data_IF_670737517671
#
_entry.id   IF_670737517671
#
_cell.length_a   1.000
_cell.length_b   1.000
_cell.length_c   1.000
_cell.angle_alpha   90.00
_cell.angle_beta   90.00
_cell.angle_gamma   90.00
#
_symmetry.space_group_name_H-M   'P 1'
#
loop_
_entity.id
_entity.type
_entity.pdbx_description
1 polymer ?
#
# COMPACT_ATOMS: atom_id res chain seq x y z
N UNK A 1 -34.31 6.29 -10.11
CA UNK A 1 -33.85 7.33 -9.82
C UNK A 1 -33.64 7.02 -8.41
N UNK A 2 -34.62 6.69 -7.68
CA UNK A 2 -34.26 6.67 -5.81
C UNK A 2 -33.27 5.77 -5.33
N UNK A 3 -33.01 4.35 -6.49
CA UNK A 3 -31.96 3.47 -5.67
C UNK A 3 -30.99 3.78 -6.34
N UNK A 4 -30.40 4.14 -7.66
CA UNK A 4 -29.16 5.01 -8.09
C UNK A 4 -28.72 5.97 -6.60
N UNK A 5 -29.53 6.80 -5.86
CA UNK A 5 -29.77 7.83 -5.30
C UNK A 5 -28.71 7.60 -3.90
N UNK A 6 -30.23 6.36 -3.27
CA UNK A 6 -29.22 5.73 -2.08
C UNK A 6 -28.11 5.20 -2.56
N UNK A 7 -27.72 4.23 -3.31
CA UNK A 7 -26.55 4.15 -3.35
C UNK A 7 -25.33 4.88 -3.69
N UNK A 8 -25.48 5.80 -4.25
CA UNK A 8 -24.75 7.00 -4.35
C UNK A 8 -24.43 7.62 -2.75
N UNK A 9 -25.32 8.01 -1.95
CA UNK A 9 -25.30 8.32 -0.49
C UNK A 9 -24.80 6.84 0.14
N UNK A 10 -24.87 5.87 -0.03
CA UNK A 10 -24.39 4.95 0.85
C UNK A 10 -23.14 4.87 0.49
N UNK A 11 -22.29 4.73 -0.65
CA UNK A 11 -20.64 5.04 -1.10
C UNK A 11 -20.22 5.93 -0.66
N UNK A 12 -20.49 7.16 -0.78
CA UNK A 12 -20.35 8.80 0.48
C UNK A 12 -20.21 8.21 1.50
N UNK A 13 -21.31 7.68 2.25
CA UNK A 13 -21.16 7.31 3.70
C UNK A 13 -20.00 6.48 4.26
N UNK A 14 -20.04 5.42 3.30
CA UNK A 14 -18.63 4.16 3.61
C UNK A 14 -17.29 5.20 3.56
N UNK A 15 -16.99 6.16 2.11
CA UNK A 15 -16.06 7.01 2.07
C UNK A 15 -15.57 7.82 3.25
N UNK A 16 -16.38 8.31 3.50
CA UNK A 16 -16.59 9.27 4.84
C UNK A 16 -15.90 8.40 5.99
N UNK A 17 -16.70 7.26 5.95
CA UNK A 17 -16.50 6.27 7.68
C UNK A 17 -14.80 6.15 7.35
N UNK A 18 -14.17 5.77 6.51
CA UNK A 18 -13.34 5.23 6.13
C UNK A 18 -11.40 6.29 6.23
N UNK A 19 -12.34 8.11 5.63
CA UNK A 19 -11.58 8.97 6.17
C UNK A 19 -11.09 8.84 7.51
N UNK A 20 -12.06 8.85 8.56
CA UNK A 20 -12.03 8.98 9.45
C UNK A 20 -11.38 7.83 10.14
N UNK A 21 -11.61 6.63 9.95
CA UNK A 21 -11.06 5.58 10.54
C UNK A 21 -9.37 5.73 9.91
N UNK A 22 -8.97 6.37 8.81
CA UNK A 22 -7.93 6.40 8.51
C UNK A 22 -7.22 7.50 9.33
N UNK A 23 -8.01 8.65 9.92
CA UNK A 23 -7.02 9.65 10.27
C UNK A 23 -7.06 9.38 11.85
N UNK A 24 -8.10 8.51 12.47
CA UNK A 24 -7.75 8.03 13.84
C UNK A 24 -6.68 7.52 13.72
N UNK A 25 -6.04 6.43 12.92
CA UNK A 25 -5.38 5.87 12.92
C UNK A 25 -3.83 6.66 13.20
N UNK A 26 -4.34 7.60 11.29
CA UNK A 26 -3.03 7.84 11.73
C UNK A 26 -2.66 8.99 13.10
N UNK A 27 -3.40 9.63 13.61
CA UNK A 27 -3.17 10.29 15.23
C UNK A 27 -2.45 9.25 15.97
N UNK A 28 -3.11 8.11 16.44
CA UNK A 28 -2.47 7.15 17.45
C UNK A 28 -1.43 7.07 17.15
N UNK A 29 -1.40 6.54 15.48
CA UNK A 29 0.37 6.19 15.36
C UNK A 29 1.20 7.50 15.49
N UNK A 30 1.15 8.34 15.46
CA UNK A 30 1.39 10.22 16.02
C UNK A 30 2.11 10.18 17.03
N UNK A 31 0.52 9.75 18.03
CA UNK A 31 0.88 10.17 19.63
C UNK A 31 1.75 8.88 20.11
N UNK A 32 2.05 8.01 19.16
CA UNK A 32 3.06 6.47 19.86
C UNK A 32 1.79 5.50 20.24
N UNK A 33 0.65 6.17 20.97
CA UNK A 33 -0.69 5.35 21.57
C UNK A 33 -0.88 3.89 20.49
N UNK A 34 -0.41 3.78 19.36
CA UNK A 34 -0.62 2.34 18.81
C UNK A 34 0.20 1.18 20.09
N UNK A 35 -0.77 0.46 20.39
CA UNK A 35 -0.12 -0.62 20.66
C UNK A 35 0.17 -1.45 19.42
N UNK A 36 1.44 -1.93 19.06
CA UNK A 36 1.98 -2.49 18.07
C UNK A 36 2.32 -4.10 18.94
N UNK A 37 1.94 -5.07 18.64
CA UNK A 37 2.56 -6.16 19.16
C UNK A 37 3.46 -7.08 18.11
N UNK A 38 4.55 -6.79 18.44
CA UNK A 38 6.12 -7.20 17.36
C UNK A 38 6.09 -8.94 18.15
N UNK A 39 6.34 -9.60 16.64
CA UNK A 39 6.45 -11.10 16.94
C UNK A 39 7.22 -11.42 15.79
N UNK A 40 8.01 -12.64 15.91
CA UNK A 40 8.44 -13.12 14.64
C UNK A 40 7.24 -13.45 13.58
N UNK A 41 7.48 -13.23 12.01
CA UNK A 41 6.38 -13.10 11.23
C UNK A 41 7.26 -13.43 9.95
N UNK A 42 6.58 -14.90 9.52
CA UNK A 42 6.79 -14.88 8.03
C UNK A 42 6.18 -13.89 6.63
N UNK A 43 7.04 -13.48 6.26
CA UNK A 43 6.60 -11.77 5.38
C UNK A 43 5.99 -12.69 3.89
N UNK A 44 6.41 -13.92 3.70
CA UNK A 44 5.98 -14.54 2.14
C UNK A 44 4.64 -15.05 2.63
N UNK A 45 4.46 -15.45 3.34
CA UNK A 45 2.91 -15.80 3.77
C UNK A 45 2.07 -14.41 3.43
N UNK A 46 2.84 -13.26 4.40
CA UNK A 46 1.80 -11.69 4.05
C UNK A 46 1.65 -11.47 2.76
N UNK A 47 2.79 -11.95 1.63
CA UNK A 47 2.75 -11.24 0.46
C UNK A 47 1.75 -12.00 -0.29
N UNK A 48 1.38 -13.35 0.05
CA UNK A 48 0.87 -14.01 -0.95
C UNK A 48 -0.77 -14.19 -0.47
N UNK A 49 -0.72 -13.82 1.14
CA UNK A 49 -2.06 -13.83 1.67
C UNK A 49 -2.90 -12.19 0.96
N UNK A 50 -1.72 -11.10 1.34
CA UNK A 50 -2.11 -9.67 0.00
C UNK A 50 -2.50 -9.74 -1.10
N UNK A 51 -1.85 -10.33 -1.66
CA UNK A 51 -2.35 -10.94 -3.04
C UNK A 51 -3.81 -11.47 -3.73
N UNK A 52 -4.07 -12.52 -2.65
CA UNK A 52 -5.34 -13.02 -2.37
C UNK A 52 -6.77 -12.19 -2.29
N UNK A 53 -6.30 -11.69 -1.16
CA UNK A 53 -7.57 -10.46 -0.76
C UNK A 53 -7.95 -9.41 -2.01
N UNK A 54 -6.82 -9.17 -2.84
CA UNK A 54 -7.11 -8.76 -4.06
C UNK A 54 -7.34 -8.95 -5.55
N UNK A 55 -7.68 -10.32 -5.47
CA UNK A 55 -7.29 -11.44 -6.83
C UNK A 55 -7.97 -11.20 -7.44
N UNK A 56 -9.82 -11.06 -7.00
CA UNK A 56 -10.45 -11.08 -7.42
C UNK A 56 -10.90 -9.47 -8.02
N UNK A 57 -10.52 -8.22 -7.83
CA UNK A 57 -10.63 -7.06 -7.96
C UNK A 57 -9.02 -6.94 -9.36
N UNK A 58 -8.41 -7.57 -9.19
CA UNK A 58 -7.44 -7.51 -9.86
C UNK A 58 -7.69 -7.87 -11.53
N UNK A 59 -7.89 -9.11 -11.23
CA UNK A 59 -8.82 -9.71 -12.60
C UNK A 59 -10.25 -9.28 -12.90
N UNK A 60 -10.89 -8.95 -12.36
CA UNK A 60 -12.19 -8.24 -13.00
C UNK A 60 -11.71 -6.73 -14.00
N UNK A 61 -10.66 -6.67 -13.48
CA UNK A 61 -10.16 -4.66 -14.29
C UNK A 61 -9.02 -4.96 -15.28
N UNK A 62 -8.62 -6.38 -15.37
CA UNK A 62 -7.68 -7.37 -16.25
C UNK A 62 -6.12 -7.11 -16.00
N UNK A 63 -5.70 -6.83 -14.77
CA UNK A 63 -4.54 -6.82 -14.20
C UNK A 63 -3.94 -7.99 -14.87
N UNK A 64 -2.51 -8.14 -15.43
CA UNK A 64 -1.50 -8.87 -14.98
C UNK A 64 -0.52 -8.45 -13.56
N UNK A 65 -0.60 -9.49 -13.35
CA UNK A 65 -0.16 -10.12 -11.82
C UNK A 65 1.21 -10.45 -11.84
N UNK A 66 2.06 -10.52 -11.40
CA UNK A 66 3.28 -11.19 -11.39
C UNK A 66 4.06 -11.07 -10.11
N UNK A 67 4.31 -12.34 -9.35
CA UNK A 67 4.75 -12.52 -8.01
C UNK A 67 6.25 -12.97 -8.05
N UNK A 68 6.98 -12.71 -7.32
CA UNK A 68 7.99 -13.34 -7.19
C UNK A 68 8.77 -12.91 -5.75
N UNK A 69 7.94 -14.20 -5.34
CA UNK A 69 8.11 -14.44 -3.64
C UNK A 69 8.75 -15.56 -3.45
N UNK A 70 9.86 -15.80 -2.52
CA UNK A 70 10.59 -16.78 -2.49
C UNK A 70 9.42 -18.59 -1.37
N UNK A 71 9.49 -19.69 -1.75
CA UNK A 71 9.31 -20.80 -1.44
C UNK A 71 8.83 -21.29 0.15
N UNK A 72 10.45 -20.97 0.34
CA UNK A 72 10.93 -21.04 2.13
C UNK A 72 10.58 -19.85 2.46
N UNK A 73 10.45 -19.79 3.84
CA UNK A 73 9.65 -18.52 4.66
C UNK A 73 11.32 -18.12 5.04
N UNK A 74 10.47 -16.29 5.18
CA UNK A 74 11.54 -15.28 5.35
C UNK A 74 10.82 -14.54 6.64
N UNK A 75 11.96 -14.27 7.86
CA UNK A 75 11.24 -13.82 8.71
C UNK A 75 11.75 -12.57 9.48
N UNK A 76 10.95 -11.71 9.60
CA UNK A 76 11.00 -10.47 9.99
C UNK A 76 10.58 -10.30 11.65
N UNK A 77 10.87 -9.51 12.65
CA UNK A 77 10.99 -9.15 13.63
C UNK A 77 9.68 -7.72 13.75
N UNK A 78 8.42 -8.17 13.86
CA UNK A 78 7.57 -7.00 13.30
C UNK A 78 6.03 -7.19 13.97
N UNK A 79 5.14 -6.34 13.06
CA UNK A 79 4.02 -6.41 13.45
C UNK A 79 3.01 -6.81 11.97
N UNK A 80 1.95 -8.01 12.28
CA UNK A 80 1.39 -8.40 11.00
C UNK A 80 0.65 -7.73 10.38
N UNK A 81 -0.26 -7.60 11.50
CA UNK A 81 -1.48 -6.21 10.66
C UNK A 81 -0.96 -5.06 10.25
N UNK A 82 0.22 -4.79 10.87
CA UNK A 82 0.99 -3.53 10.41
C UNK A 82 1.64 -3.73 8.78
N UNK A 83 2.01 -4.87 8.44
CA UNK A 83 2.61 -5.17 7.19
C UNK A 83 1.36 -5.25 6.21
N UNK A 84 0.41 -6.50 6.59
CA UNK A 84 -0.73 -6.65 5.93
C UNK A 84 -1.23 -4.56 5.79
N UNK A 85 -1.09 -3.57 6.17
CA UNK A 85 -1.77 -2.94 6.03
C UNK A 85 -1.05 -1.83 4.91
N UNK A 86 0.16 -2.42 5.50
CA UNK A 86 1.08 -1.70 4.34
C UNK A 86 0.63 -1.56 2.65
N UNK A 87 0.99 -3.33 2.64
CA UNK A 87 0.76 -3.55 1.27
C UNK A 87 -0.74 -3.53 0.94
N UNK A 88 -1.53 -3.68 1.29
CA UNK A 88 -2.80 -2.60 1.22
C UNK A 88 -2.71 -1.79 0.58
N UNK A 89 -2.39 -0.88 1.51
CA UNK A 89 -2.58 0.37 0.69
C UNK A 89 -1.76 0.75 -0.60
N UNK A 90 -0.37 0.01 -0.24
CA UNK A 90 0.41 0.17 -1.42
C UNK A 90 -0.33 -0.58 -2.89
N UNK A 91 -0.93 -2.25 -2.46
CA UNK A 91 -1.79 -2.81 -3.87
C UNK A 91 -2.78 -1.41 -4.18
N UNK A 92 -4.14 -1.12 -3.37
CA UNK A 92 -4.86 -0.29 -3.35
C UNK A 92 -4.30 1.02 -4.33
N UNK A 93 -3.34 1.17 -4.06
CA UNK A 93 -2.95 2.62 -5.02
C UNK A 93 -2.39 2.05 -6.49
N UNK A 94 -1.99 0.90 -6.52
CA UNK A 94 -1.72 0.26 -7.63
C UNK A 94 -3.11 0.17 -8.67
N UNK A 95 -3.99 0.14 -8.28
CA UNK A 95 -5.17 -0.37 -8.34
C UNK A 95 -5.96 0.97 -9.45
N UNK A 96 -5.76 1.91 -7.98
CA UNK A 96 -6.02 3.33 -8.30
C UNK A 96 -5.88 3.98 -9.24
N UNK A 97 -4.45 4.43 -9.40
CA UNK A 97 -3.51 4.98 -9.95
C UNK A 97 -2.38 4.62 -11.42
N UNK A 98 -2.38 3.17 -10.85
CA UNK A 98 -1.71 2.14 -11.64
C UNK A 98 -2.54 1.72 -12.81
N UNK A 99 -3.82 1.96 -13.03
CA UNK A 99 -4.46 1.17 -13.75
C UNK A 99 -4.43 1.24 -14.63
N UNK A 100 -3.66 2.03 -16.03
CA UNK A 100 -3.79 2.65 -17.16
C UNK A 100 -2.45 1.60 -17.59
N UNK A 101 -1.80 1.18 -17.03
CA UNK A 101 -0.54 -0.26 -16.89
C UNK A 101 -1.31 -1.21 -16.69
N UNK A 102 -2.49 -1.96 -16.02
CA UNK A 102 -2.97 -2.87 -15.79
C UNK A 102 -1.79 -3.88 -15.29
N UNK A 103 -1.03 -3.81 -14.67
CA UNK A 103 0.09 -4.58 -13.97
C UNK A 103 0.24 -4.12 -12.55
N UNK A 104 0.42 -5.52 -11.60
CA UNK A 104 1.15 -5.12 -10.14
C UNK A 104 1.97 -6.52 -10.14
N UNK A 105 3.15 -5.86 -9.84
CA UNK A 105 4.34 -6.96 -9.55
C UNK A 105 4.41 -6.65 -8.33
N UNK A 106 4.77 -7.88 -7.45
CA UNK A 106 4.88 -8.41 -5.97
C UNK A 106 6.36 -9.05 -6.17
N UNK A 107 7.57 -8.07 -5.79
CA UNK A 107 8.45 -8.94 -5.41
C UNK A 107 9.46 -9.07 -3.89
N UNK A 108 9.67 -9.79 -3.28
CA UNK A 108 10.09 -10.42 -2.08
C UNK A 108 11.74 -10.39 -2.58
N UNK A 109 12.65 -9.79 -2.16
CA UNK A 109 14.15 -10.28 -1.93
C UNK A 109 14.79 -10.10 -0.76
N UNK A 110 15.66 -10.45 -0.25
CA UNK A 110 16.15 -10.37 0.98
C UNK A 110 18.14 -10.66 0.76
N UNK A 111 18.62 -10.07 1.58
CA UNK A 111 20.09 -10.31 2.01
C UNK A 111 19.95 -10.39 3.36
N UNK A 112 21.18 -10.37 3.70
CA UNK A 112 21.87 -11.52 5.44
C UNK A 112 20.80 -10.50 6.54
N UNK A 113 20.81 -9.21 6.40
CA UNK A 113 20.43 -8.21 7.28
C UNK A 113 19.14 -7.64 6.95
N UNK A 114 18.33 -7.85 5.22
CA UNK A 114 17.38 -6.63 5.06
C UNK A 114 16.51 -7.34 4.44
N UNK A 115 14.98 -7.23 4.19
CA UNK A 115 13.87 -7.91 3.76
C UNK A 115 13.51 -6.71 2.53
N UNK A 116 13.09 -6.34 1.51
CA UNK A 116 12.82 -5.63 0.60
C UNK A 116 11.46 -6.32 0.58
N UNK A 117 10.41 -5.77 -0.09
CA UNK A 117 9.06 -6.00 -0.59
C UNK A 117 8.60 -4.78 -1.86
N UNK A 118 9.12 -5.44 -2.86
CA UNK A 118 8.98 -4.06 -3.77
C UNK A 118 7.28 -4.33 -4.22
N UNK A 119 6.49 -3.41 -4.40
CA UNK A 119 4.99 -3.06 -5.06
C UNK A 119 5.09 -2.51 -6.50
N UNK A 120 4.85 -2.93 -7.54
CA UNK A 120 5.40 -2.16 -8.85
C UNK A 120 3.98 -1.89 -9.84
N UNK A 121 4.19 -1.11 -10.30
CA UNK A 121 2.79 -1.15 -11.28
C UNK A 121 3.69 -0.32 -12.57
N UNK A 122 3.12 -0.06 -13.49
CA UNK A 122 3.47 0.09 -14.96
C UNK A 122 2.29 1.46 -15.44
N UNK A 123 2.15 2.20 -14.15
CA UNK A 123 1.06 3.07 -14.78
C UNK A 123 1.41 4.65 -15.62
N UNK A 124 1.12 5.49 -15.28
CA UNK A 124 1.31 7.11 -15.40
C UNK A 124 2.78 7.27 -14.28
N UNK A 125 3.22 6.51 -13.16
CA UNK A 125 4.33 7.18 -12.93
C UNK A 125 3.73 8.08 -11.83
N UNK A 126 4.86 8.71 -11.09
CA UNK A 126 4.67 9.83 -10.33
C UNK A 126 6.04 10.97 -10.92
N UNK A 127 5.81 12.18 -11.05
CA UNK A 127 6.57 13.09 -11.45
C UNK A 127 7.65 13.27 -10.10
N UNK A 128 9.19 13.42 -10.52
CA UNK A 128 10.13 13.88 -9.72
C UNK A 128 9.75 14.72 -8.91
N UNK A 129 9.33 15.65 -8.89
CA UNK A 129 8.94 17.08 -8.30
C UNK A 129 7.94 16.54 -6.85
N UNK A 130 6.88 15.50 -7.13
CA UNK A 130 6.00 15.36 -6.37
C UNK A 130 6.51 13.81 -5.18
N UNK A 131 7.53 12.93 -5.53
CA UNK A 131 7.97 11.40 -5.16
C UNK A 131 8.57 11.73 -3.57
N UNK A 132 8.76 12.94 -3.21
CA UNK A 132 9.14 13.19 -1.92
C UNK A 132 7.98 13.39 -0.97
N UNK A 133 7.13 14.01 -1.58
CA UNK A 133 5.42 14.56 -1.14
C UNK A 133 4.41 13.32 -1.01
N UNK A 134 4.77 12.59 -1.81
CA UNK A 134 3.49 11.65 -2.25
C UNK A 134 3.22 10.80 -0.54
N UNK A 135 3.72 10.80 0.32
CA UNK A 135 4.12 10.25 1.76
C UNK A 135 3.40 11.74 2.68
N UNK A 136 3.29 12.55 2.12
CA UNK A 136 2.45 14.29 2.97
C UNK A 136 1.10 13.51 3.28
N UNK A 137 0.46 14.24 4.61
CA UNK A 137 -0.55 14.26 4.45
C UNK A 137 -1.56 14.77 3.94
N UNK A 138 -2.41 13.93 3.58
CA UNK A 138 -3.82 14.59 2.59
C UNK A 138 -3.02 15.02 0.94
N UNK A 139 -1.85 14.69 0.82
CA UNK A 139 -1.53 14.77 -0.78
C UNK A 139 -1.99 14.20 -1.67
N UNK A 140 -2.35 14.17 -2.93
CA UNK A 140 -3.12 13.81 -3.73
C UNK A 140 -2.43 14.57 -4.65
N UNK A 141 -2.25 13.78 -5.98
CA UNK A 141 -1.76 14.34 -7.50
C UNK A 141 -3.13 14.16 -7.98
N UNK A 142 -3.06 15.43 -8.52
CA UNK A 142 -4.52 16.21 -8.78
C UNK A 142 -4.69 15.63 -10.16
N UNK A 143 -5.31 14.47 -10.15
CA UNK A 143 -6.18 14.66 -12.46
C UNK A 143 -7.49 15.26 -11.64
N UNK A 144 -7.73 16.39 -11.56
CA UNK A 144 -8.99 17.22 -11.25
C UNK A 144 -10.22 16.94 -12.39
N UNK A 145 -10.20 15.61 -13.04
CA UNK A 145 -10.98 15.40 -13.80
C UNK A 145 -11.67 13.66 -13.70
N UNK A 146 -11.44 13.02 -12.35
CA UNK A 146 -11.93 12.09 -12.48
C UNK A 146 -12.03 11.93 -10.38
N UNK A 147 -13.18 12.76 -10.35
CA UNK A 147 -13.34 12.53 -8.85
C UNK A 147 -13.82 11.27 -7.86
N UNK A 148 -14.11 10.42 -9.34
CA UNK A 148 -14.88 9.06 -8.92
C UNK A 148 -13.07 8.26 -8.40
N UNK A 149 -11.84 8.41 -8.45
CA UNK A 149 -10.78 7.82 -8.23
C UNK A 149 -9.77 8.34 -7.06
N UNK A 150 -10.66 10.35 -6.75
CA UNK A 150 -9.57 10.35 -6.20
C UNK A 150 -9.24 9.65 -4.17
N UNK A 151 -8.11 9.51 -3.85
CA UNK A 151 -7.90 8.43 -2.45
C UNK A 151 -7.68 9.90 -1.56
N UNK A 152 -7.79 9.29 -0.20
CA UNK A 152 -8.04 10.60 0.69
C UNK A 152 -6.73 11.32 0.81
N UNK A 153 -5.38 10.80 0.49
CA UNK A 153 -4.07 11.01 0.75
C UNK A 153 -3.91 10.63 2.26
N UNK A 154 -3.92 9.60 2.52
CA UNK A 154 -3.80 9.12 3.90
C UNK A 154 -3.06 7.93 4.00
N UNK A 155 -3.40 7.25 2.94
CA UNK A 155 -2.60 5.59 2.70
C UNK A 155 -1.85 6.00 3.04
N UNK A 156 -0.62 6.40 2.37
CA UNK A 156 0.79 6.26 1.83
C UNK A 156 1.76 6.93 3.62
N UNK A 157 0.77 8.04 3.62
CA UNK A 157 1.07 8.42 5.45
C UNK A 157 0.97 7.49 6.37
N UNK A 158 0.07 7.03 6.26
CA UNK A 158 0.11 6.15 7.06
C UNK A 158 1.40 4.17 7.11
N UNK A 159 1.18 4.15 5.88
CA UNK A 159 2.27 2.94 5.51
C UNK A 159 3.91 3.55 6.30
N UNK A 160 3.97 4.73 5.86
CA UNK A 160 4.95 4.90 6.36
C UNK A 160 5.28 4.98 7.69
N UNK A 161 4.48 5.95 8.21
CA UNK A 161 4.06 6.03 9.78
C UNK A 161 4.87 4.35 10.13
N UNK A 162 3.71 3.17 9.75
CA UNK A 162 3.81 1.86 10.43
C UNK A 162 5.00 1.34 9.95
N UNK A 163 6.01 1.77 8.82
CA UNK A 163 7.30 1.26 8.55
C UNK A 163 7.79 1.57 9.06
N UNK A 164 8.00 3.09 9.73
CA UNK A 164 8.69 3.39 11.00
C UNK A 164 8.76 2.95 12.49
N UNK A 165 7.41 2.63 12.44
CA UNK A 165 7.53 1.90 14.13
C UNK A 165 8.03 0.31 14.18
N UNK A 166 8.08 0.25 12.72
CA UNK A 166 8.47 -1.26 13.03
C UNK A 166 9.79 -1.43 12.79
N UNK A 167 10.96 0.07 13.07
CA UNK A 167 12.44 0.22 12.36
C UNK A 167 12.36 -0.07 11.08
N UNK A 168 11.34 0.16 10.08
CA UNK A 168 11.53 -0.55 8.26
C UNK A 168 11.80 1.19 7.85
N UNK A 169 11.53 1.48 6.68
CA UNK A 169 11.49 2.31 5.64
C UNK A 169 10.65 2.52 4.44
N UNK A 170 10.05 3.03 4.01
CA UNK A 170 8.86 3.09 2.83
C UNK A 170 9.57 3.95 1.93
N UNK A 171 10.01 3.66 0.96
CA UNK A 171 10.74 4.39 -0.24
C UNK A 171 9.75 4.03 -1.63
N UNK A 172 9.92 5.23 -2.52
CA UNK A 172 9.06 4.80 -4.06
C UNK A 172 10.22 5.39 -4.92
N UNK A 173 10.53 4.87 -5.90
CA UNK A 173 11.28 4.80 -7.18
C UNK A 173 10.05 4.74 -8.26
N UNK A 174 10.50 5.78 -8.94
CA UNK A 174 9.51 5.82 -10.58
C UNK A 174 9.82 6.68 -11.53
N UNK A 175 10.09 5.96 -12.53
CA UNK A 175 10.17 6.14 -14.05
C UNK A 175 8.99 6.72 -14.86
N UNK A 176 8.51 7.87 -14.99
CA UNK A 176 6.79 7.74 -15.41
C UNK A 176 6.82 7.55 -16.64
N UNK A 177 5.51 7.06 -16.91
CA UNK A 177 5.29 5.62 -17.85
C UNK A 177 6.30 4.57 -18.47
N UNK A 178 7.12 4.58 -17.70
CA UNK A 178 7.42 3.05 -17.38
C UNK A 178 7.56 2.06 -16.49
N UNK A 179 7.57 2.99 -14.84
CA UNK A 179 7.00 1.77 -13.82
C UNK A 179 7.26 2.78 -12.71
N UNK A 180 6.72 2.60 -11.64
CA UNK A 180 6.90 2.78 -10.08
C UNK A 180 7.05 1.94 -9.31
N UNK A 181 7.58 1.74 -8.65
CA UNK A 181 8.07 0.98 -7.25
C UNK A 181 8.27 1.36 -5.73
N UNK A 182 7.34 1.14 -5.38
CA UNK A 182 7.18 1.40 -3.93
C UNK A 182 7.77 -0.24 -2.96
N UNK A 183 8.79 0.57 -2.29
CA UNK A 183 9.93 -0.43 -1.47
C UNK A 183 9.77 -0.50 -0.05
N UNK A 184 9.36 -1.84 0.65
CA UNK A 184 9.06 -1.48 2.28
C UNK A 184 10.41 -2.28 2.39
N UNK A 185 11.14 -1.51 3.39
CA UNK A 185 12.41 -2.07 3.64
C UNK A 185 12.36 -2.94 5.00
N UNK A 186 12.72 -3.74 5.83
CA UNK A 186 12.43 -4.03 6.81
C UNK A 186 13.78 -5.06 7.55
N UNK A 187 14.36 -5.13 8.89
CA UNK A 187 14.97 -5.47 9.30
C UNK A 187 14.98 -7.68 9.51
N UNK A 188 15.90 -8.20 8.78
CA UNK A 188 15.54 -9.39 8.84
C UNK A 188 15.99 -10.52 9.98
N UNK A 189 14.73 -10.90 10.46
CA UNK A 189 15.16 -11.81 11.75
C UNK A 189 16.53 -12.82 11.80
N UNK A 190 17.65 -12.34 12.23
CA UNK A 190 18.56 -13.78 12.13
C UNK A 190 18.22 -15.04 13.07
N UNK A 191 18.37 -15.78 13.14
CA UNK A 191 18.24 -16.83 13.75
C UNK A 191 18.63 -17.01 14.86
#
# INVERSE_FOLDING_TARGET
ATTDMLQKTEKKAQSVMELINQFFTLAKLEAGDMNMEMSKIDVCEICRESILDFYEILTQNGFEVDISVPDSPVYVFGNKDGIQRILFNLISNVIRYGADGKYLGLDLRNNEKEIYIDVIDKGKGIDKLFADRIFDRLFTLEDSRNRNIQGNGLGLTIAKNLALQMNGELSVQSNPNVQTVFTLKLKKMLY
#
